data_IF_951201574523
#
_entry.id   IF_951201574523
#
_cell.length_a   1.000
_cell.length_b   1.000
_cell.length_c   1.000
_cell.angle_alpha   90.00
_cell.angle_beta   90.00
_cell.angle_gamma   90.00
#
_symmetry.space_group_name_H-M   'P 1'
#
loop_
_entity.id
_entity.type
_entity.pdbx_description
1 polymer ?
#
# COMPACT_ATOMS: atom_id res chain seq x y z
N UNK A 1 40.18 -24.82 14.51
CA UNK A 1 38.64 -25.44 14.42
C UNK A 1 37.96 -25.13 13.50
N UNK A 2 37.30 -25.99 12.38
CA UNK A 2 36.58 -25.82 11.48
C UNK A 2 35.47 -26.10 11.70
N UNK A 3 34.25 -25.49 10.59
CA UNK A 3 33.13 -25.81 9.95
C UNK A 3 32.20 -24.94 10.01
N UNK A 4 32.05 -23.30 10.16
CA UNK A 4 31.16 -22.62 8.85
C UNK A 4 29.62 -23.55 9.56
N UNK A 5 28.98 -22.82 10.47
CA UNK A 5 27.57 -22.63 10.45
C UNK A 5 26.68 -22.55 8.93
N UNK A 6 26.48 -22.91 8.02
CA UNK A 6 25.61 -23.54 7.22
C UNK A 6 24.80 -21.81 6.94
N UNK A 7 25.66 -21.00 5.80
CA UNK A 7 24.33 -20.59 5.28
C UNK A 7 23.42 -21.41 4.58
N UNK A 8 21.95 -21.36 5.22
CA UNK A 8 20.78 -21.46 4.24
C UNK A 8 19.75 -20.34 3.78
N UNK A 9 20.43 -19.41 3.00
CA UNK A 9 20.06 -18.14 2.21
C UNK A 9 20.31 -18.05 0.91
N UNK A 10 20.44 -19.66 -0.18
CA UNK A 10 20.70 -19.49 -1.43
C UNK A 10 19.17 -19.81 -2.31
N UNK A 11 18.55 -18.61 -2.31
CA UNK A 11 17.28 -18.55 -3.32
C UNK A 11 17.83 -17.00 -4.08
N UNK A 12 18.53 -16.95 -5.16
CA UNK A 12 18.10 -15.93 -6.00
C UNK A 12 18.40 -14.25 -5.49
N UNK A 13 19.50 -14.39 -4.80
CA UNK A 13 19.63 -12.67 -4.56
C UNK A 13 20.28 -11.70 -5.56
N UNK A 14 19.14 -11.84 -6.27
CA UNK A 14 19.71 -10.84 -7.78
C UNK A 14 18.27 -9.47 -7.62
N UNK A 15 17.57 -9.49 -6.76
CA UNK A 15 16.34 -7.84 -6.74
C UNK A 15 16.46 -7.57 -5.61
N UNK A 16 17.16 -7.97 -4.48
CA UNK A 16 17.44 -7.02 -3.18
C UNK A 16 18.46 -5.86 -3.73
N UNK A 17 18.00 -4.87 -3.32
CA UNK A 17 18.49 -3.62 -3.17
C UNK A 17 18.95 -3.50 -1.89
N UNK A 18 18.25 -2.93 -0.74
CA UNK A 18 18.78 -2.71 0.37
C UNK A 18 17.62 -3.47 1.63
N UNK A 19 18.30 -3.75 2.76
CA UNK A 19 17.49 -4.39 3.82
C UNK A 19 17.77 -3.49 5.39
N UNK A 20 17.02 -3.19 6.04
CA UNK A 20 16.91 -2.74 7.31
C UNK A 20 16.89 -4.05 7.75
N UNK A 21 17.57 -4.83 9.06
CA UNK A 21 17.56 -6.59 9.15
C UNK A 21 16.52 -6.86 10.48
N UNK A 22 16.47 -5.78 10.88
CA UNK A 22 15.48 -5.17 12.56
C UNK A 22 14.70 -4.20 12.75
N UNK A 23 13.89 -4.18 12.98
CA UNK A 23 12.71 -3.60 13.31
C UNK A 23 11.10 -3.47 14.02
N UNK A 24 10.33 -2.68 13.85
CA UNK A 24 8.75 -3.33 14.18
C UNK A 24 7.98 -1.94 13.58
N UNK A 25 6.85 -2.68 13.16
CA UNK A 25 6.24 -2.81 12.29
C UNK A 25 4.96 -1.62 13.14
N UNK A 26 4.26 -0.67 12.68
CA UNK A 26 3.18 0.25 13.22
C UNK A 26 2.52 0.49 12.07
N UNK A 27 0.74 0.47 12.47
CA UNK A 27 0.00 1.01 11.86
C UNK A 27 -0.40 2.22 12.83
N UNK A 28 -0.15 3.36 12.29
CA UNK A 28 -1.01 4.57 12.96
C UNK A 28 -2.30 5.46 12.65
N UNK A 29 -3.06 5.22 12.45
CA UNK A 29 -4.60 5.10 11.98
C UNK A 29 -4.59 7.33 12.32
N UNK A 30 -5.42 7.77 11.30
CA UNK A 30 -5.70 8.95 11.23
C UNK A 30 -6.12 10.15 12.85
N UNK A 31 -5.95 10.85 13.34
CA UNK A 31 -6.56 11.21 14.46
C UNK A 31 -8.10 11.23 14.58
N UNK A 32 -8.76 10.98 13.52
CA UNK A 32 -10.45 11.28 13.54
C UNK A 32 -10.58 9.80 12.99
N UNK A 33 -10.01 8.93 13.52
CA UNK A 33 -10.70 7.36 13.14
C UNK A 33 -11.02 7.03 14.41
N UNK A 34 -12.03 6.34 14.92
CA UNK A 34 -12.78 5.72 15.85
C UNK A 34 -12.05 4.28 16.57
N UNK A 35 -11.10 4.27 15.37
CA UNK A 35 -10.04 3.00 15.98
C UNK A 35 -8.83 3.45 15.97
N UNK A 36 -8.20 2.42 17.19
CA UNK A 36 -7.22 2.90 18.03
C UNK A 36 -6.20 3.77 17.28
N UNK A 37 -5.29 4.93 17.88
CA UNK A 37 -4.63 5.51 16.83
C UNK A 37 -3.41 4.94 16.74
N UNK A 38 -2.92 4.11 17.07
CA UNK A 38 -1.41 3.46 16.85
C UNK A 38 -1.37 1.60 17.05
N UNK A 39 -1.53 0.96 16.25
CA UNK A 39 -1.59 -0.36 16.44
C UNK A 39 -0.01 -1.19 15.94
N UNK A 40 0.49 -1.93 16.72
CA UNK A 40 1.69 -2.73 16.09
C UNK A 40 1.34 -3.85 15.22
N UNK A 41 1.83 -3.94 14.41
CA UNK A 41 1.41 -5.53 13.50
C UNK A 41 2.65 -6.12 13.62
N UNK A 42 3.46 -6.03 13.39
CA UNK A 42 5.16 -6.82 13.82
C UNK A 42 6.25 -6.31 14.98
N UNK A 43 6.17 -7.57 15.72
CA UNK A 43 6.86 -7.00 16.96
C UNK A 43 8.45 -7.35 17.11
N UNK A 44 8.75 -7.89 15.81
CA UNK A 44 10.00 -8.22 14.79
C UNK A 44 9.58 -8.38 13.96
N UNK A 45 10.60 -7.42 12.75
CA UNK A 45 10.25 -7.56 11.16
C UNK A 45 11.20 -6.91 10.95
N UNK A 46 11.86 -7.09 9.24
CA UNK A 46 12.81 -7.15 8.67
C UNK A 46 12.49 -6.22 7.16
N UNK A 47 12.29 -5.18 7.22
CA UNK A 47 12.31 -4.14 5.99
C UNK A 47 13.56 -4.29 4.46
N UNK A 48 12.60 -4.30 3.83
CA UNK A 48 13.35 -4.88 2.20
C UNK A 48 13.07 -3.79 1.36
N UNK A 49 13.87 -3.70 0.38
CA UNK A 49 13.49 -2.95 -0.79
C UNK A 49 13.99 -4.01 -2.00
N UNK A 50 12.96 -4.26 -2.87
CA UNK A 50 13.12 -5.05 -4.18
C UNK A 50 12.79 -4.42 -5.44
N UNK A 51 13.43 -5.08 -6.68
CA UNK A 51 13.52 -4.91 -7.95
C UNK A 51 12.22 -5.49 -8.27
N UNK A 52 11.82 -5.17 -9.30
CA UNK A 52 10.65 -5.93 -9.96
C UNK A 52 11.33 -6.71 -11.58
N UNK A 53 10.60 -7.28 -12.01
CA UNK A 53 10.78 -7.45 -13.45
C UNK A 53 10.63 -6.06 -14.12
N UNK A 54 10.01 -5.06 -14.23
CA UNK A 54 9.95 -3.86 -14.55
C UNK A 54 10.73 -2.84 -14.15
N UNK A 55 11.51 -2.07 -15.47
CA UNK A 55 12.22 -1.02 -14.86
C UNK A 55 11.74 -0.04 -14.25
N UNK A 56 12.67 0.39 -13.08
CA UNK A 56 11.83 1.44 -12.17
C UNK A 56 11.21 1.42 -11.52
N UNK A 57 10.43 -0.24 -11.41
CA UNK A 57 9.44 -0.24 -10.48
C UNK A 57 10.26 -1.08 -9.49
N UNK A 58 9.94 -0.45 -7.92
CA UNK A 58 10.09 -1.23 -6.62
C UNK A 58 9.44 -1.47 -5.99
N UNK A 59 9.55 -2.24 -4.99
CA UNK A 59 8.58 -2.39 -3.42
C UNK A 59 9.35 -2.96 -2.55
N UNK A 60 9.00 -2.05 -1.81
CA UNK A 60 8.99 -2.11 0.18
C UNK A 60 8.30 -3.21 0.65
N UNK A 61 9.07 -3.62 0.60
CA UNK A 61 8.14 -5.33 1.67
C UNK A 61 8.87 -5.43 3.25
N UNK A 62 7.77 -5.26 4.00
CA UNK A 62 8.24 -5.77 5.58
C UNK A 62 7.83 -6.86 5.79
N UNK A 63 8.75 -7.99 6.14
CA UNK A 63 8.42 -8.90 6.63
C UNK A 63 8.33 -9.29 8.33
N UNK A 64 7.32 -9.56 8.95
CA UNK A 64 7.74 -10.79 10.13
C UNK A 64 8.95 -11.55 10.22
N UNK A 65 9.93 -11.14 11.59
CA UNK A 65 10.56 -12.49 11.76
C UNK A 65 10.44 -12.97 13.15
N UNK A 66 10.18 -14.62 13.15
CA UNK A 66 9.56 -15.52 13.99
C UNK A 66 10.56 -15.26 14.93
N UNK A 67 10.83 -15.28 16.17
CA UNK A 67 11.09 -15.39 17.35
C UNK A 67 10.89 -17.42 18.05
N UNK A 68 11.88 -17.48 17.99
CA UNK A 68 12.09 -19.14 18.67
C UNK A 68 11.48 -19.52 19.90
N UNK A 69 10.43 -20.14 19.81
CA UNK A 69 9.47 -19.90 20.87
C UNK A 69 7.97 -18.87 21.00
N UNK A 70 7.82 -18.62 20.14
CA UNK A 70 6.61 -17.96 19.72
C UNK A 70 5.45 -19.00 19.51
N UNK A 71 4.64 -19.48 20.13
CA UNK A 71 3.77 -20.27 19.97
C UNK A 71 2.32 -20.00 18.71
N UNK A 72 2.65 -19.77 17.48
CA UNK A 72 1.25 -19.25 16.73
C UNK A 72 0.10 -18.94 17.46
N UNK A 73 0.30 -17.58 18.06
CA UNK A 73 -1.44 -17.54 18.55
C UNK A 73 -2.61 -17.48 18.01
N UNK A 74 -2.35 -18.15 16.88
CA UNK A 74 -3.29 -18.64 15.87
C UNK A 74 -3.62 -20.23 15.60
N UNK A 75 -3.15 -20.57 16.87
CA UNK A 75 -3.30 -22.53 17.27
C UNK A 75 -3.23 -23.21 15.98
N UNK A 76 -2.57 -24.20 16.17
CA UNK A 76 -2.15 -25.46 15.79
C UNK A 76 -1.26 -26.22 16.65
N UNK A 77 -2.58 -26.32 18.32
CA UNK A 77 -1.16 -27.23 19.18
C UNK A 77 -2.93 -28.27 19.04
N UNK A 78 -2.24 -29.06 18.36
CA UNK A 78 -3.38 -30.65 18.08
C UNK A 78 -5.25 -30.73 17.80
N UNK A 79 -5.09 -30.40 16.45
CA UNK A 79 -6.11 -31.84 15.78
C UNK A 79 -5.71 -32.19 14.51
N UNK A 80 -5.26 -33.59 14.72
CA UNK A 80 -5.69 -34.31 13.23
C UNK A 80 -6.95 -34.75 13.19
N UNK A 81 -7.79 -34.21 12.54
CA UNK A 81 -8.75 -35.20 11.82
C UNK A 81 -9.44 -33.53 11.28
N UNK A 82 -9.56 -35.13 10.09
CA UNK A 82 -10.65 -33.95 8.44
C UNK A 82 -11.90 -33.75 8.94
N UNK A 83 -11.93 -31.90 9.09
CA UNK A 83 -13.22 -31.66 8.52
C UNK A 83 -13.74 -30.64 7.61
N UNK A 84 -14.26 -30.64 6.44
CA UNK A 84 -13.99 -29.24 5.66
C UNK A 84 -15.02 -28.27 6.23
N UNK A 85 -14.62 -27.41 6.93
CA UNK A 85 -15.61 -26.39 7.46
C UNK A 85 -15.84 -25.24 6.40
N UNK A 86 -16.64 -25.01 5.70
CA UNK A 86 -16.92 -23.73 5.17
C UNK A 86 -17.84 -22.90 5.76
N UNK A 87 -17.40 -21.88 6.41
CA UNK A 87 -17.07 -20.96 7.32
C UNK A 87 -17.46 -19.64 6.88
N UNK A 88 -18.84 -19.53 5.84
CA UNK A 88 -19.12 -18.10 5.95
C UNK A 88 -19.94 -18.00 6.97
N UNK A 89 -18.97 -16.91 7.66
CA UNK A 89 -19.57 -16.28 8.93
C UNK A 89 -19.07 -14.62 8.43
N UNK A 90 -20.14 -13.99 7.51
CA UNK A 90 -20.91 -12.70 7.92
C UNK A 90 -20.31 -11.46 8.49
N UNK A 91 -20.02 -10.58 7.16
CA UNK A 91 -20.47 -9.24 7.32
C UNK A 91 -20.05 -8.54 8.37
N UNK A 92 -18.76 -7.79 8.32
CA UNK A 92 -18.86 -6.68 9.05
C UNK A 92 -17.96 -5.27 7.49
N UNK A 93 -19.27 -3.99 7.64
CA UNK A 93 -19.33 -3.04 6.78
C UNK A 93 -17.90 -1.96 6.30
N UNK A 94 -17.52 -2.49 4.74
CA UNK A 94 -17.01 -1.07 4.65
C UNK A 94 -15.43 -1.19 4.38
N UNK A 95 -15.25 -1.16 2.97
CA UNK A 95 -13.63 -0.60 2.44
C UNK A 95 -12.55 -2.15 2.60
N UNK A 96 -12.79 -3.03 1.88
CA UNK A 96 -12.05 -4.24 1.72
C UNK A 96 -11.47 -4.59 0.31
N UNK A 97 -11.70 -3.76 -0.62
CA UNK A 97 -10.67 -4.13 -1.87
C UNK A 97 -9.77 -3.98 -2.07
N UNK A 98 -8.50 -3.99 -1.13
CA UNK A 98 -8.05 -4.97 -1.36
C UNK A 98 -7.26 -5.15 -0.05
N UNK A 99 -7.90 -5.61 0.96
CA UNK A 99 -6.96 -6.91 2.08
C UNK A 99 -7.41 -7.95 1.61
N UNK A 100 -6.10 -8.53 0.33
CA UNK A 100 -6.42 -9.63 0.05
C UNK A 100 -6.40 -10.42 1.65
N UNK A 101 -7.23 -11.37 1.26
CA UNK A 101 -7.73 -12.33 2.54
C UNK A 101 -6.68 -13.43 2.58
N UNK A 102 -5.67 -12.98 3.35
CA UNK A 102 -4.36 -13.67 3.41
C UNK A 102 -4.54 -13.41 5.16
N UNK A 103 -5.44 -14.78 6.05
CA UNK A 103 -4.93 -14.75 7.52
C UNK A 103 -3.52 -15.76 7.44
N UNK A 104 -2.74 -15.13 7.17
CA UNK A 104 -1.33 -16.19 7.09
C UNK A 104 -0.29 -15.71 5.98
N UNK A 105 -0.11 -13.74 5.81
CA UNK A 105 0.85 -13.32 5.37
C UNK A 105 2.03 -12.74 6.47
N UNK A 106 2.63 -13.18 6.75
CA UNK A 106 3.90 -12.55 7.55
C UNK A 106 5.08 -11.41 6.54
N UNK A 107 4.03 -10.57 5.15
CA UNK A 107 4.71 -9.58 5.11
C UNK A 107 4.06 -9.05 4.12
N UNK A 108 4.25 -7.53 3.94
CA UNK A 108 3.44 -6.25 3.58
C UNK A 108 4.43 -6.34 2.27
N UNK A 109 3.38 -5.30 1.31
CA UNK A 109 4.48 -5.27 -0.37
C UNK A 109 3.90 -3.62 -0.15
N UNK A 110 4.48 -2.73 -0.73
CA UNK A 110 4.19 -1.64 -1.21
C UNK A 110 5.40 -1.15 -2.16
N UNK A 111 4.22 -0.59 -3.58
CA UNK A 111 5.11 -0.27 -4.85
C UNK A 111 5.26 1.12 -4.37
N UNK A 112 7.08 1.41 -4.40
CA UNK A 112 7.50 2.67 -3.98
C UNK A 112 7.27 3.91 -5.41
N UNK A 113 6.56 4.64 -4.61
CA UNK A 113 5.98 5.99 -5.63
C UNK A 113 6.02 7.03 -4.59
N UNK A 114 6.09 8.44 -5.46
CA UNK A 114 6.06 9.68 -4.95
C UNK A 114 4.27 9.60 -3.82
N UNK A 115 3.35 8.72 -3.85
CA UNK A 115 2.19 8.89 -3.25
C UNK A 115 2.38 8.25 -2.36
N UNK A 116 3.55 7.35 -1.62
CA UNK A 116 3.90 7.03 -0.43
C UNK A 116 4.23 7.73 0.55
N UNK A 117 4.79 9.19 -0.03
CA UNK A 117 5.22 10.57 1.15
C UNK A 117 6.24 10.24 1.97
N UNK A 118 7.42 8.95 1.58
CA UNK A 118 7.74 8.37 2.40
C UNK A 118 8.75 9.55 3.39
N UNK A 119 8.90 9.70 4.81
CA UNK A 119 9.53 10.25 5.36
C UNK A 119 10.80 9.43 6.57
N UNK A 120 11.81 10.19 7.08
CA UNK A 120 12.48 9.63 7.96
C UNK A 120 12.10 10.39 8.92
N UNK A 121 12.41 10.08 11.12
CA UNK A 121 11.86 10.94 11.65
C UNK A 121 12.91 10.50 12.96
N UNK A 122 13.21 11.36 13.75
CA UNK A 122 13.68 10.61 15.26
C UNK A 122 12.91 10.77 16.53
N UNK A 123 12.31 9.32 17.25
CA UNK A 123 11.41 9.32 18.19
C UNK A 123 11.89 10.26 19.13
N UNK A 124 10.81 10.59 20.39
CA UNK A 124 11.16 11.04 21.87
C UNK A 124 12.21 10.23 21.98
N UNK A 125 12.49 9.20 22.19
CA UNK A 125 13.44 8.01 22.98
C UNK A 125 14.52 7.76 21.63
N UNK A 126 14.70 8.48 20.91
CA UNK A 126 16.36 8.31 20.12
C UNK A 126 15.97 7.57 19.17
N UNK A 127 14.75 6.47 19.06
CA UNK A 127 14.79 5.39 18.10
C UNK A 127 14.46 6.04 16.45
N UNK A 128 15.23 5.27 15.78
CA UNK A 128 14.80 6.11 14.13
C UNK A 128 13.50 5.13 13.61
N UNK A 129 12.61 6.08 12.61
CA UNK A 129 11.52 5.12 12.49
C UNK A 129 11.36 5.56 10.49
N UNK A 130 10.66 5.35 9.85
CA UNK A 130 10.41 5.49 8.16
C UNK A 130 8.98 5.23 8.27
N UNK A 131 7.99 6.32 7.85
CA UNK A 131 6.86 6.29 7.79
C UNK A 131 6.25 6.26 5.88
N UNK A 132 5.23 5.71 5.97
CA UNK A 132 5.07 6.22 4.56
C UNK A 132 3.51 6.18 4.65
N UNK A 133 2.45 6.66 4.18
CA UNK A 133 1.14 6.88 3.47
C UNK A 133 0.23 5.29 3.31
N UNK A 134 -0.38 5.04 4.37
CA UNK A 134 -1.49 3.71 3.60
C UNK A 134 -2.49 4.03 2.63
N UNK A 135 -1.89 3.33 1.49
CA UNK A 135 -2.51 3.96 0.24
C UNK A 135 -3.90 3.24 -0.03
N UNK A 136 -4.17 2.09 0.49
CA UNK A 136 -5.14 1.02 0.88
C UNK A 136 -6.26 1.28 2.08
N UNK A 137 -5.93 1.98 2.53
CA UNK A 137 -6.61 2.27 4.12
C UNK A 137 -6.97 3.68 3.92
N UNK A 138 -7.65 3.87 5.21
CA UNK A 138 -8.27 5.27 5.34
C UNK A 138 -7.57 6.51 5.08
N UNK A 139 -7.97 7.75 4.75
CA UNK A 139 -7.44 8.86 4.52
C UNK A 139 -6.45 9.06 5.89
N UNK A 140 -4.83 9.43 5.29
CA UNK A 140 -4.28 9.88 6.83
C UNK A 140 -3.43 8.82 7.27
N UNK A 141 -4.01 7.24 7.53
CA UNK A 141 -3.95 5.94 7.53
C UNK A 141 -2.34 6.14 7.05
N UNK A 142 -1.41 5.93 8.32
CA UNK A 142 0.26 5.66 8.18
C UNK A 142 1.21 4.38 8.51
N UNK A 143 1.43 3.74 7.76
CA UNK A 143 2.93 2.77 8.41
C UNK A 143 3.75 3.77 8.75
N UNK A 144 4.62 2.68 9.85
CA UNK A 144 5.43 3.39 10.72
C UNK A 144 6.36 2.38 11.22
N UNK A 145 7.87 1.43 10.31
CA UNK A 145 8.47 0.97 10.81
C UNK A 145 9.67 1.52 11.66
N UNK A 146 9.96 1.40 13.17
CA UNK A 146 10.57 1.78 13.86
C UNK A 146 11.84 0.72 14.10
N UNK A 147 13.07 1.21 13.43
CA UNK A 147 14.21 0.95 13.42
C UNK A 147 15.16 0.21 14.85
N UNK A 148 15.86 -1.26 15.64
CA UNK A 148 16.13 -1.13 16.44
C UNK A 148 17.47 -0.67 16.50
N UNK A 149 17.52 -0.30 17.89
CA UNK A 149 18.87 0.57 18.48
C UNK A 149 19.93 0.02 17.98
N UNK A 150 20.51 -1.40 17.31
CA UNK A 150 21.36 -2.04 17.11
C UNK A 150 22.28 -1.75 15.29
N UNK A 151 20.75 -0.84 14.67
CA UNK A 151 21.49 -0.89 13.15
C UNK A 151 22.15 0.47 13.30
N UNK A 152 23.06 0.79 12.70
CA UNK A 152 24.12 1.90 12.77
C UNK A 152 23.27 2.75 11.72
N UNK A 153 23.43 3.98 11.75
CA UNK A 153 22.79 5.23 11.07
C UNK A 153 23.17 5.37 9.48
N UNK A 154 24.90 5.31 9.55
CA UNK A 154 25.21 4.73 8.12
C UNK A 154 24.24 3.04 7.29
N UNK A 155 24.03 2.32 7.96
CA UNK A 155 23.30 1.52 6.89
C UNK A 155 21.85 1.65 6.85
N UNK A 156 21.28 2.94 7.67
CA UNK A 156 19.94 3.64 7.68
C UNK A 156 19.94 4.82 6.54
N UNK A 157 20.71 5.50 6.65
CA UNK A 157 20.95 6.18 5.65
C UNK A 157 21.16 6.09 4.32
N UNK A 158 22.11 4.75 4.27
CA UNK A 158 21.86 4.05 2.81
C UNK A 158 20.79 3.55 2.30
N UNK A 159 19.93 2.75 3.09
CA UNK A 159 18.54 2.41 3.17
C UNK A 159 17.49 3.19 2.59
N UNK A 160 17.68 4.54 2.92
CA UNK A 160 16.72 5.68 2.96
C UNK A 160 17.41 6.18 1.09
N UNK A 161 18.87 6.00 1.18
CA UNK A 161 19.16 6.58 0.07
C UNK A 161 18.71 5.66 -1.04
N UNK A 162 18.56 4.69 -1.00
CA UNK A 162 18.35 3.52 -1.96
C UNK A 162 16.80 3.82 -2.25
N UNK A 163 16.09 4.18 -1.06
CA UNK A 163 14.34 4.06 -1.05
C UNK A 163 14.06 5.19 -2.06
N UNK A 164 14.66 6.36 -1.58
CA UNK A 164 14.59 7.91 -2.34
C UNK A 164 15.33 7.67 -4.32
N UNK A 165 16.08 7.49 -4.27
CA UNK A 165 16.59 6.47 -5.30
C UNK A 165 15.48 5.72 -6.13
N UNK A 166 14.90 4.83 -5.68
CA UNK A 166 13.89 4.29 -6.12
C UNK A 166 12.13 4.88 -6.75
N UNK A 167 12.08 6.19 -5.52
CA UNK A 167 11.10 7.38 -5.83
C UNK A 167 11.27 8.08 -7.25
N UNK A 168 12.80 8.45 -7.40
CA UNK A 168 13.34 9.35 -8.11
C UNK A 168 12.97 8.74 -9.96
N UNK A 169 13.48 7.17 -9.51
CA UNK A 169 13.85 6.39 -11.36
C UNK A 169 12.61 5.99 -11.32
N UNK A 170 11.31 6.05 -10.65
CA UNK A 170 9.77 5.69 -11.21
C UNK A 170 9.28 7.13 -11.52
N UNK A 171 10.01 8.17 -10.91
CA UNK A 171 9.21 9.62 -11.49
C UNK A 171 9.37 10.22 -12.41
N UNK A 172 11.14 10.11 -12.68
CA UNK A 172 11.55 10.25 -14.02
C UNK A 172 12.15 9.70 -15.17
N UNK A 173 11.52 8.20 -14.74
CA UNK A 173 12.10 7.30 -15.53
C UNK A 173 13.60 6.69 -16.40
N UNK A 174 14.29 7.04 -15.39
CA UNK A 174 15.77 7.55 -15.28
C UNK A 174 16.89 6.94 -14.43
N UNK A 175 17.98 6.80 -14.67
CA UNK A 175 18.76 5.87 -13.88
C UNK A 175 19.38 6.46 -12.93
N UNK A 176 19.00 6.31 -11.55
CA UNK A 176 19.74 6.67 -10.25
C UNK A 176 21.50 6.35 -10.07
N UNK A 177 21.92 6.39 -10.99
CA UNK A 177 23.51 5.29 -10.61
C UNK A 177 24.50 6.80 -10.43
N UNK A 178 24.24 7.81 -10.85
CA UNK A 178 25.26 8.96 -10.55
C UNK A 178 24.74 9.71 -9.30
N UNK A 179 23.24 9.34 -8.29
CA UNK A 179 23.31 10.02 -7.28
C UNK A 179 23.78 9.03 -5.88
N UNK A 180 24.59 9.66 -4.89
CA UNK A 180 25.91 9.44 -3.97
C UNK A 180 25.21 10.17 -2.52
N UNK A 181 24.50 11.28 -2.99
CA UNK A 181 23.89 12.08 -1.43
C UNK A 181 22.76 11.99 -1.65
N UNK A 182 21.68 12.43 -0.34
CA UNK A 182 20.57 12.47 -0.08
C UNK A 182 20.11 13.92 -0.51
N UNK A 183 21.19 14.43 -0.73
CA UNK A 183 21.10 16.16 -0.82
C UNK A 183 20.45 16.33 -2.01
N UNK A 184 20.67 15.28 -3.21
CA UNK A 184 20.21 15.35 -4.41
C UNK A 184 18.68 14.76 -4.75
N UNK A 185 18.31 13.74 -3.74
CA UNK A 185 17.03 13.74 -3.67
C UNK A 185 16.20 14.41 -2.82
N UNK A 186 16.12 15.80 -2.42
CA UNK A 186 15.56 16.67 -0.92
C UNK A 186 14.19 16.48 -1.50
N UNK A 187 13.83 17.03 -2.65
CA UNK A 187 12.43 16.71 -3.37
C UNK A 187 11.74 15.90 -3.03
N UNK A 188 12.14 14.50 -2.33
CA UNK A 188 11.25 13.72 -2.36
C UNK A 188 11.66 13.17 -0.33
N UNK A 189 12.42 14.02 0.17
CA UNK A 189 12.02 14.03 1.55
C UNK A 189 11.13 14.75 2.55
N UNK A 190 10.29 14.57 2.87
CA UNK A 190 8.76 15.22 3.36
C UNK A 190 9.54 15.48 4.79
N UNK A 191 9.45 16.53 6.05
CA UNK A 191 9.65 16.98 7.15
C UNK A 191 7.93 15.91 7.57
N UNK A 192 8.10 16.10 9.30
CA UNK A 192 6.64 16.14 10.00
C UNK A 192 5.36 17.22 9.35
N UNK A 193 6.50 18.48 9.13
CA UNK A 193 5.71 19.53 8.79
C UNK A 193 4.61 19.78 8.05
N UNK A 194 5.62 19.61 6.90
CA UNK A 194 5.00 19.23 5.33
C UNK A 194 4.20 18.57 5.39
N UNK A 195 4.17 17.32 5.86
CA UNK A 195 3.14 16.34 5.84
C UNK A 195 1.61 16.86 6.51
N UNK A 196 1.49 17.25 7.52
CA UNK A 196 0.30 18.01 8.36
C UNK A 196 -0.25 19.57 7.49
N UNK A 197 0.34 20.17 6.31
CA UNK A 197 -0.16 20.96 5.47
C UNK A 197 -0.71 20.52 4.31
N UNK A 198 0.00 19.64 4.12
CA UNK A 198 -0.50 18.56 2.59
C UNK A 198 -1.80 17.75 3.47
N UNK A 199 -2.03 17.13 4.45
CA UNK A 199 -3.36 16.21 4.28
C UNK A 199 -4.36 17.38 5.26
N UNK A 200 -3.79 18.22 5.46
CA UNK A 200 -5.22 19.15 5.80
C UNK A 200 -5.47 20.00 4.34
N UNK A 201 -4.93 19.96 3.66
CA UNK A 201 -5.11 20.52 2.50
C UNK A 201 -5.93 19.67 1.22
N UNK A 202 -5.58 18.08 1.28
CA UNK A 202 -6.54 17.25 0.94
C UNK A 202 -7.39 16.73 1.52
N UNK A 203 -7.77 17.01 2.91
CA UNK A 203 -8.92 16.89 3.51
C UNK A 203 -10.00 18.09 3.24
N UNK A 204 -9.56 19.26 3.23
CA UNK A 204 -10.36 20.61 2.64
C UNK A 204 -11.17 19.71 1.04
N UNK A 205 -9.81 19.46 -0.09
CA UNK A 205 -10.51 19.42 -0.76
C UNK A 205 -11.09 18.23 -0.82
N UNK A 206 -11.18 17.32 -0.11
CA UNK A 206 -12.16 16.08 -0.31
C UNK A 206 -13.55 16.31 0.10
N UNK A 207 -13.19 17.34 1.41
CA UNK A 207 -14.84 17.71 2.35
C UNK A 207 -15.61 18.82 1.13
N UNK A 208 -15.23 19.32 0.10
CA UNK A 208 -15.40 20.18 -0.77
C UNK A 208 -16.30 19.48 -2.05
N UNK A 209 -15.67 18.03 -2.41
CA UNK A 209 -16.06 17.20 -3.70
C UNK A 209 -17.28 16.52 -2.66
N UNK A 210 -17.62 15.95 -1.15
CA UNK A 210 -18.36 15.83 -0.25
C UNK A 210 -20.11 16.29 -0.52
N UNK A 211 -19.63 18.06 -0.92
CA UNK A 211 -20.65 18.92 -0.67
C UNK A 211 -21.10 18.85 -2.53
N UNK A 212 -20.46 18.87 -3.24
CA UNK A 212 -20.94 19.39 -4.56
C UNK A 212 -21.84 17.53 -5.34
N UNK A 213 -21.10 16.71 -4.90
CA UNK A 213 -22.16 15.61 -4.89
C UNK A 213 -23.70 15.63 -3.98
N UNK A 214 -23.67 16.32 -2.88
CA UNK A 214 -24.62 16.53 -2.13
C UNK A 214 -25.35 17.95 -2.54
N UNK A 215 -25.25 18.43 -3.84
CA UNK A 215 -25.64 19.72 -4.08
C UNK A 215 -27.40 18.65 -4.64
N UNK A 216 -28.60 19.53 -3.92
CA UNK A 216 -29.99 19.02 -4.23
C UNK A 216 -29.95 19.63 -6.05
N UNK A 217 -30.07 18.78 -6.73
CA UNK A 217 -30.48 18.69 -8.24
C UNK A 217 -31.87 19.62 -8.33
N UNK A 218 -31.48 21.33 -8.98
CA UNK A 218 -32.78 21.59 -9.06
C UNK A 218 -33.54 21.05 -10.67
N UNK A 219 -34.76 20.89 -10.49
CA UNK A 219 -35.60 20.41 -11.08
C UNK A 219 -35.48 21.22 -12.19
N UNK A 220 -35.31 20.83 -13.67
CA UNK A 220 -35.01 21.28 -15.10
C UNK A 220 -36.85 21.24 -15.31
N UNK A 221 -36.61 22.82 -15.68
CA UNK A 221 -38.51 22.41 -16.04
C UNK A 221 -38.62 21.70 -17.70
N UNK A 222 -39.05 20.96 -17.58
CA UNK A 222 -39.52 20.26 -19.04
C UNK A 222 -40.58 21.08 -19.61
N UNK A 223 -40.06 21.75 -20.44
CA UNK A 223 -40.91 21.94 -21.35
C UNK A 223 -41.81 20.70 -22.39
N UNK A 224 -43.09 20.82 -21.71
CA UNK A 224 -43.97 20.10 -22.84
C UNK A 224 -43.94 20.19 -24.18
N UNK A 225 -43.61 20.42 -25.52
CA UNK A 225 -44.05 20.39 -26.53
C UNK A 225 -45.03 18.77 -27.15
N UNK A 226 -46.33 18.86 -27.07
CA UNK A 226 -46.99 17.62 -27.23
C UNK A 226 -46.60 17.58 -29.08
N UNK A 227 -46.66 16.38 -29.38
CA UNK A 227 -47.00 16.02 -30.67
C UNK A 227 -47.35 14.83 -30.67
N UNK A 228 -48.59 13.83 -30.72
CA UNK A 228 -49.85 12.55 -30.69
C UNK A 228 -49.38 12.25 -32.39
N UNK A 229 -48.64 10.90 -32.50
CA UNK A 229 -49.00 10.29 -33.89
C UNK A 229 -49.08 9.04 -33.01
N UNK A 230 -49.95 8.04 -33.03
CA UNK A 230 -50.25 6.72 -32.92
C UNK A 230 -50.34 6.53 -34.61
N UNK A 231 -50.55 5.12 -34.82
CA UNK A 231 -50.54 4.30 -36.16
C UNK A 231 -49.02 4.08 -36.84
N UNK A 232 -49.07 2.97 -37.42
CA UNK A 232 -49.79 1.51 -37.11
C UNK A 232 -48.64 0.28 -38.19
N UNK A 233 -49.14 -0.74 -36.96
CA UNK A 233 -49.18 -2.11 -38.03
C UNK A 233 -47.72 -2.39 -39.01
N UNK A 234 -47.14 -3.95 -37.91
CA UNK A 234 -46.34 -4.51 -38.87
C UNK A 234 -46.98 -5.33 -40.24
N UNK A 235 -45.71 -5.22 -40.88
CA UNK A 235 -45.45 -6.73 -41.77
C UNK A 235 -44.37 -6.88 -42.07
N UNK A 236 -44.01 -8.28 -41.23
CA UNK A 236 -43.10 -9.43 -41.99
C UNK A 236 -43.68 -9.39 -43.52
N UNK A 237 -42.98 -9.82 -44.67
CA UNK A 237 -42.97 -10.56 -45.42
C UNK A 237 -41.11 -10.77 -46.49
N UNK A 238 -41.04 -12.23 -45.59
CA UNK A 238 -39.74 -12.88 -46.43
C UNK A 238 -40.20 -12.88 -48.09
N UNK A 239 -38.89 -12.26 -48.61
CA UNK A 239 -38.97 -13.06 -50.34
C UNK A 239 -37.30 -12.96 -50.63
N UNK A 240 -36.59 -14.09 -50.14
CA UNK A 240 -35.46 -14.35 -51.24
C UNK A 240 -35.67 -13.97 -52.79
N UNK A 241 -35.02 -13.33 -53.51
CA UNK A 241 -34.47 -14.18 -55.10
C UNK A 241 -33.43 -13.85 -55.72
N UNK A 242 -32.39 -15.03 -55.68
CA UNK A 242 -31.29 -14.51 -56.46
C UNK A 242 -31.29 -13.54 -57.58
N UNK A 243 -30.02 -13.07 -57.80
CA UNK A 243 -29.22 -13.64 -59.43
C UNK A 243 -28.26 -12.67 -59.77
N UNK A 244 -27.10 -13.70 -60.41
CA UNK A 244 -26.13 -13.35 -60.75
C UNK A 244 -25.48 -12.02 -61.52
N UNK A 245 -24.48 -11.44 -61.94
CA UNK A 245 -23.76 -11.06 -62.84
C UNK A 245 -22.34 -10.42 -62.08
#
# INVERSE_FOLDING_TARGET
>A
MNFLKKAFFASEKSDELSTLPSGRLYLTRSPNSPKGARECLYSDACATIRQTNTPYYYTLMVSRMYQEGELDANGSEYDSDEEESDSDLGRGNGDSANRIANGHNDEWSFTISEDLQIYSFTNEDGTKAISWNDLNGDFGDRFEFVIDEEIKYSDIDSFLLSLYKCVYELKYNESSMGIEDLNQLQEFILSPKDLLNLDKLKKDMSDLDAVEKNSPKKPSKVFSDDDDYEDDEDYDDDEDDDEDD
#
